data_IF_116845598882
#
_entry.id   IF_116845598882
#
_cell.length_a   1.000
_cell.length_b   1.000
_cell.length_c   1.000
_cell.angle_alpha   90.00
_cell.angle_beta   90.00
_cell.angle_gamma   90.00
#
_symmetry.space_group_name_H-M   'P 1'
#
loop_
_entity.id
_entity.type
_entity.pdbx_description
1 polymer ?
#
# COMPACT_ATOMS: atom_id res chain seq x y z
N UNK A 1 10.72 6.22 -2.73
CA UNK A 1 8.78 7.24 -2.68
C UNK A 1 9.41 8.01 -3.48
N UNK A 2 8.71 9.22 -3.62
CA UNK A 2 8.42 9.99 -4.89
C UNK A 2 8.77 11.49 -4.33
N UNK A 3 9.19 12.52 -4.94
CA UNK A 3 9.56 13.85 -4.74
C UNK A 3 8.94 14.44 -5.75
N UNK A 4 8.54 15.86 -5.32
CA UNK A 4 8.06 17.35 -6.24
C UNK A 4 8.66 18.26 -5.57
N UNK A 5 9.56 19.40 -6.11
CA UNK A 5 10.40 19.96 -5.52
C UNK A 5 9.25 21.41 -5.85
N UNK A 6 8.11 21.63 -6.64
CA UNK A 6 7.47 22.29 -6.53
C UNK A 6 5.64 21.68 -6.82
N UNK A 7 4.64 22.05 -5.90
CA UNK A 7 5.40 22.10 -4.48
C UNK A 7 6.29 20.92 -3.88
N UNK A 8 6.92 21.81 -2.89
CA UNK A 8 7.69 20.42 -2.20
C UNK A 8 7.31 19.30 -1.75
N UNK A 9 6.85 18.19 -2.39
CA UNK A 9 6.71 17.07 -1.75
C UNK A 9 7.22 15.97 -1.46
N UNK A 10 6.81 15.15 -0.61
CA UNK A 10 7.93 13.85 -0.44
C UNK A 10 6.09 12.89 0.00
N UNK A 11 6.55 12.08 -1.00
CA UNK A 11 5.23 11.10 -1.26
C UNK A 11 5.70 9.79 -0.54
N UNK A 12 5.36 8.77 0.08
CA UNK A 12 5.91 7.70 0.74
C UNK A 12 5.08 6.69 0.27
N UNK A 13 5.11 5.99 -1.13
CA UNK A 13 4.15 4.74 -1.59
C UNK A 13 4.45 3.57 -0.78
N UNK A 14 3.13 3.36 0.11
CA UNK A 14 3.15 1.96 0.63
C UNK A 14 2.30 0.85 -0.62
N UNK A 15 2.51 -0.13 -0.68
CA UNK A 15 1.86 -1.16 -1.39
C UNK A 15 0.21 -1.42 -1.05
N UNK A 16 0.04 -1.05 -2.68
CA UNK A 16 -1.99 -1.49 -2.23
C UNK A 16 -2.74 -0.69 -1.75
N UNK A 17 -2.43 0.53 -1.33
CA UNK A 17 -3.15 1.92 -0.68
C UNK A 17 -3.51 2.65 -2.26
N UNK A 18 -3.51 2.33 -2.86
CA UNK A 18 -3.73 2.70 -4.21
C UNK A 18 -3.09 4.40 -4.58
N UNK A 19 -1.55 3.70 -4.05
CA UNK A 19 -0.52 4.59 -4.91
C UNK A 19 -0.02 5.12 -6.12
N UNK A 20 -0.77 4.04 -7.26
CA UNK A 20 -1.03 4.49 -8.65
C UNK A 20 -1.43 5.09 -8.69
N UNK A 21 -2.57 5.59 -8.49
CA UNK A 21 -3.37 6.58 -8.25
C UNK A 21 -2.97 8.11 -8.20
N UNK A 22 -2.24 7.74 -6.90
CA UNK A 22 -1.04 8.94 -6.14
C UNK A 22 -0.43 9.35 -7.35
N UNK A 23 0.32 8.65 -7.64
CA UNK A 23 1.34 8.95 -8.63
C UNK A 23 1.22 9.32 -10.17
N UNK A 24 -0.28 9.06 -10.93
CA UNK A 24 -1.21 9.44 -11.48
C UNK A 24 -1.62 10.93 -11.61
N UNK A 25 -1.73 11.12 -10.43
CA UNK A 25 -2.37 12.33 -9.75
C UNK A 25 -1.40 13.46 -10.13
N UNK A 26 -0.02 13.15 -9.35
CA UNK A 26 1.16 14.16 -9.31
C UNK A 26 1.88 14.19 -10.23
N UNK A 27 1.64 13.02 -11.13
CA UNK A 27 2.06 13.03 -12.37
C UNK A 27 2.99 14.09 -13.21
N UNK A 28 1.79 15.52 -13.09
CA UNK A 28 2.66 16.84 -13.69
C UNK A 28 3.25 17.72 -12.77
N UNK A 29 3.60 17.34 -12.07
CA UNK A 29 4.75 17.89 -10.78
C UNK A 29 6.12 17.40 -11.17
N UNK A 30 6.28 16.96 -11.97
CA UNK A 30 8.08 16.54 -12.63
C UNK A 30 8.54 15.15 -11.20
N UNK A 31 7.48 14.36 -10.53
CA UNK A 31 7.97 13.45 -10.54
C UNK A 31 9.22 12.81 -10.29
N UNK A 32 10.19 12.44 -9.23
CA UNK A 32 11.49 12.12 -8.80
C UNK A 32 11.13 11.18 -8.12
N UNK A 33 11.98 10.03 -8.22
CA UNK A 33 11.76 8.58 -7.63
C UNK A 33 13.23 8.69 -6.89
N UNK A 34 13.01 8.76 -5.19
CA UNK A 34 14.13 8.52 -4.02
C UNK A 34 14.13 6.51 -3.82
N UNK A 35 15.15 6.33 -3.88
CA UNK A 35 15.72 4.99 -3.67
C UNK A 35 15.14 4.45 -4.77
N UNK A 36 14.82 3.09 -4.00
CA UNK A 36 13.81 1.74 -4.30
C UNK A 36 12.55 1.67 -4.33
N UNK A 37 11.54 0.60 -5.51
CA UNK A 37 10.49 0.39 -5.15
C UNK A 37 9.78 0.15 -3.51
N UNK A 38 9.14 0.76 -3.08
CA UNK A 38 8.78 0.86 -1.59
C UNK A 38 9.41 0.83 -0.61
N UNK A 39 10.43 2.17 -0.30
CA UNK A 39 11.38 2.53 0.74
C UNK A 39 10.12 2.79 1.27
N UNK A 40 11.17 2.61 2.79
CA UNK A 40 10.56 3.47 3.96
C UNK A 40 11.27 4.78 4.13
N UNK A 41 10.34 5.44 5.09
CA UNK A 41 11.50 7.21 5.59
C UNK A 41 12.47 6.23 6.58
N UNK A 42 12.67 5.81 7.32
CA UNK A 42 13.70 4.83 7.77
C UNK A 42 14.78 4.83 6.25
N UNK A 43 14.74 4.57 5.54
CA UNK A 43 15.79 4.28 4.56
C UNK A 43 16.55 5.94 3.63
N UNK A 44 16.07 7.19 4.77
CA UNK A 44 16.81 8.24 4.01
C UNK A 44 18.28 8.61 4.93
N UNK A 45 18.88 8.61 4.56
CA UNK A 45 20.36 9.14 4.98
C UNK A 45 20.66 10.28 5.38
N UNK A 46 20.07 11.10 5.27
CA UNK A 46 19.85 12.26 5.35
C UNK A 46 18.72 13.50 5.29
N UNK A 47 18.09 13.32 6.54
CA UNK A 47 16.71 13.60 6.68
C UNK A 47 16.68 15.00 6.61
N UNK A 48 17.78 16.21 6.80
CA UNK A 48 17.29 17.73 6.57
C UNK A 48 17.14 17.90 5.40
N UNK A 49 18.00 17.46 4.73
CA UNK A 49 17.61 17.75 2.52
C UNK A 49 16.03 17.49 2.54
N UNK A 50 15.15 16.76 3.48
CA UNK A 50 13.31 16.41 2.90
C UNK A 50 12.88 17.95 4.01
N UNK A 51 13.32 18.29 5.37
CA UNK A 51 12.62 18.49 6.82
C UNK A 51 11.31 19.75 6.17
N UNK A 52 11.52 20.15 5.00
CA UNK A 52 10.87 21.69 4.13
C UNK A 52 10.07 20.69 3.00
N UNK A 53 10.19 19.66 2.97
CA UNK A 53 8.71 18.71 1.83
C UNK A 53 7.77 18.36 2.84
N UNK A 54 6.36 18.88 2.51
CA UNK A 54 5.47 17.98 2.57
C UNK A 54 5.39 16.76 2.61
N UNK A 55 5.26 16.21 3.43
CA UNK A 55 5.58 14.50 3.79
C UNK A 55 4.39 13.89 3.76
N UNK A 56 3.84 12.94 3.02
CA UNK A 56 2.46 12.89 3.13
C UNK A 56 2.77 10.68 2.75
N UNK A 57 1.81 10.21 2.76
CA UNK A 57 1.38 8.72 2.77
C UNK A 57 -0.55 8.54 2.22
N UNK A 58 -0.24 7.28 1.65
CA UNK A 58 -1.92 6.81 2.03
C UNK A 58 -1.84 5.65 2.34
N UNK A 59 -2.29 5.35 3.29
CA UNK A 59 -3.11 4.32 4.46
C UNK A 59 -4.22 3.37 3.93
N UNK A 60 -4.78 2.65 4.30
CA UNK A 60 -5.66 1.86 4.16
C UNK A 60 -6.21 0.94 5.17
N UNK A 61 -6.99 0.39 5.54
CA UNK A 61 -7.55 -0.66 6.56
C UNK A 61 -6.39 -1.87 6.38
N UNK A 62 -6.00 -2.44 7.10
CA UNK A 62 -5.19 -3.51 7.11
C UNK A 62 -5.60 -5.10 6.68
N UNK A 63 -6.62 -4.91 6.94
CA UNK A 63 -7.63 -6.29 6.31
C UNK A 63 -7.16 -6.19 4.70
N UNK A 64 -8.36 -4.95 4.23
CA UNK A 64 -8.38 -4.72 2.64
C UNK A 64 -7.00 -4.55 2.47
N UNK A 65 -5.85 -4.03 2.72
CA UNK A 65 -4.73 -3.94 1.92
C UNK A 65 -4.25 -5.04 1.58
N UNK A 66 -4.16 -6.25 2.66
CA UNK A 66 -3.68 -7.81 2.47
C UNK A 66 -4.15 -8.46 1.64
N UNK A 67 -5.93 -8.78 1.43
CA UNK A 67 -6.31 -8.84 0.96
C UNK A 67 -6.16 -8.62 -0.47
N UNK A 68 -6.03 -7.29 -0.75
CA UNK A 68 -5.88 -6.36 -2.38
C UNK A 68 -4.33 -7.15 -2.81
N UNK A 69 -3.56 -7.35 -1.45
CA UNK A 69 -1.94 -7.54 -2.42
C UNK A 69 -1.94 -9.39 -2.60
N UNK A 70 -2.96 -10.04 -1.71
CA UNK A 70 -3.05 -11.46 -1.95
C UNK A 70 -3.82 -11.70 -3.55
N UNK A 71 -4.95 -11.11 -3.43
CA UNK A 71 -5.82 -10.84 -4.59
C UNK A 71 -4.64 -10.89 -6.20
N UNK A 72 -3.83 -9.80 -6.30
CA UNK A 72 -2.83 -9.38 -7.18
C UNK A 72 -1.93 -10.16 -7.45
N UNK A 73 -1.38 -11.16 -6.27
CA UNK A 73 -0.55 -11.38 -6.77
C UNK A 73 -1.22 -12.88 -7.68
N UNK A 74 -2.28 -13.24 -6.44
CA UNK A 74 -3.00 -14.79 -7.45
C UNK A 74 -3.46 -14.19 -9.31
N UNK A 75 -3.69 -13.11 -9.35
CA UNK A 75 -4.11 -12.68 -10.58
C UNK A 75 -2.73 -11.92 -11.82
N UNK A 76 -1.69 -11.80 -10.82
CA UNK A 76 -0.57 -11.85 -11.79
C UNK A 76 0.27 -13.04 -12.29
N UNK A 77 -0.06 -14.00 -10.96
CA UNK A 77 0.44 -15.77 -11.28
C UNK A 77 -0.15 -15.97 -12.51
N UNK A 78 -1.77 -15.83 -12.52
CA UNK A 78 -2.11 -16.47 -13.51
C UNK A 78 -2.15 -15.90 -14.86
N UNK A 79 -1.82 -14.23 -14.66
CA UNK A 79 -1.79 -13.67 -15.81
C UNK A 79 -0.37 -13.67 -16.58
N UNK A 80 0.30 -13.84 -16.33
CA UNK A 80 1.64 -13.92 -16.86
C UNK A 80 2.53 -14.37 -15.61
N UNK A 81 2.79 -15.86 -15.96
CA UNK A 81 3.60 -16.48 -15.17
C UNK A 81 4.92 -15.97 -15.14
N UNK A 82 5.85 -16.29 -16.12
CA UNK A 82 6.93 -15.74 -16.28
C UNK A 82 8.06 -14.41 -15.98
N UNK A 83 6.87 -13.41 -15.97
CA UNK A 83 7.32 -12.34 -14.91
C UNK A 83 6.54 -12.15 -13.94
N UNK A 84 6.00 -12.77 -13.52
CA UNK A 84 5.51 -13.66 -11.56
C UNK A 84 7.07 -13.91 -11.29
N UNK A 85 7.79 -15.12 -11.38
CA UNK A 85 8.87 -15.67 -11.20
C UNK A 85 10.26 -14.55 -11.52
N UNK A 86 10.03 -13.76 -12.50
CA UNK A 86 11.36 -12.59 -12.56
C UNK A 86 11.25 -11.58 -11.21
N UNK A 87 10.15 -11.22 -11.24
CA UNK A 87 9.66 -9.91 -9.99
C UNK A 87 9.77 -10.45 -8.49
N UNK A 88 8.94 -11.60 -7.99
CA UNK A 88 9.39 -12.36 -6.59
C UNK A 88 10.35 -13.32 -6.51
N UNK A 89 10.96 -13.95 -7.31
CA UNK A 89 11.97 -14.63 -6.67
C UNK A 89 11.70 -15.61 -7.27
N UNK A 90 12.44 -16.76 -6.72
CA UNK A 90 12.11 -18.65 -6.77
C UNK A 90 10.90 -19.24 -6.08
N UNK A 91 9.86 -18.51 -6.33
CA UNK A 91 8.26 -19.50 -5.76
C UNK A 91 8.51 -20.36 -6.93
N UNK A 92 8.14 -21.16 -7.16
CA UNK A 92 7.17 -22.29 -8.48
C UNK A 92 5.89 -21.10 -8.71
N UNK A 93 5.54 -21.06 -9.69
CA UNK A 93 4.39 -20.79 -10.23
C UNK A 93 3.49 -22.02 -9.63
N UNK A 94 4.19 -23.31 -9.59
CA UNK A 94 3.27 -24.41 -9.12
C UNK A 94 2.66 -24.61 -7.97
N UNK A 95 3.50 -23.69 -6.56
CA UNK A 95 2.93 -23.04 -5.75
C UNK A 95 2.74 -22.39 -4.98
N UNK A 96 2.37 -21.11 -5.65
CA UNK A 96 2.20 -19.43 -5.77
C UNK A 96 0.40 -19.62 -5.79
N UNK A 97 -0.59 -20.73 -6.56
CA UNK A 97 -1.82 -20.55 -7.16
C UNK A 97 -2.54 -20.96 -5.39
N UNK A 98 -1.71 -21.95 -4.73
CA UNK A 98 -2.35 -23.22 -3.64
C UNK A 98 -2.24 -22.39 -2.23
N UNK A 99 -1.29 -21.72 -1.61
CA UNK A 99 -1.22 -20.80 -0.18
C UNK A 99 -2.52 -20.48 -0.15
N UNK A 100 -3.59 -20.82 1.57
CA UNK A 100 -4.06 -19.96 2.03
C UNK A 100 -4.13 -18.46 2.19
N UNK A 101 -4.65 -18.03 2.54
CA UNK A 101 -4.50 -16.08 2.87
C UNK A 101 -3.53 -16.40 3.83
N UNK A 102 -3.78 -16.97 4.98
CA UNK A 102 -2.79 -16.91 6.12
C UNK A 102 -1.57 -17.38 6.08
N UNK A 103 -1.15 -18.52 5.02
CA UNK A 103 0.25 -18.82 4.63
C UNK A 103 0.93 -17.46 3.75
N UNK A 104 0.11 -16.83 3.15
CA UNK A 104 0.42 -15.70 2.12
C UNK A 104 0.85 -14.35 3.29
N UNK A 105 -0.18 -13.88 4.04
CA UNK A 105 0.21 -13.15 5.25
C UNK A 105 1.63 -13.34 5.95
N UNK A 106 1.52 -14.51 6.50
CA UNK A 106 2.97 -14.85 7.37
C UNK A 106 4.08 -15.16 6.46
N UNK A 107 4.00 -15.56 4.91
CA UNK A 107 5.36 -15.55 4.20
C UNK A 107 5.45 -14.11 4.28
N UNK A 108 4.68 -13.40 3.84
CA UNK A 108 4.70 -11.76 3.34
C UNK A 108 5.44 -10.98 4.40
N UNK A 109 5.05 -11.43 6.12
CA UNK A 109 5.71 -10.96 7.23
C UNK A 109 7.26 -11.36 7.04
N UNK A 110 7.88 -12.31 6.39
CA UNK A 110 9.18 -12.77 7.05
C UNK A 110 10.04 -12.23 6.07
N UNK A 111 9.47 -11.47 4.77
CA UNK A 111 10.57 -10.99 3.74
C UNK A 111 10.62 -9.08 4.16
N UNK A 112 11.78 -8.58 3.44
CA UNK A 112 12.60 -7.49 3.85
C UNK A 112 11.68 -6.41 3.66
N UNK A 113 10.62 -6.06 2.55
CA UNK A 113 9.63 -4.78 2.56
C UNK A 113 8.59 -5.02 3.76
N UNK A 114 8.49 -3.99 4.77
CA UNK A 114 7.51 -3.72 5.86
C UNK A 114 6.07 -4.69 5.53
N UNK A 115 5.18 -5.22 6.22
CA UNK A 115 4.03 -5.17 5.70
C UNK A 115 3.42 -4.66 6.72
N UNK A 116 3.48 -4.10 7.83
CA UNK A 116 3.16 -2.75 8.48
C UNK A 116 3.05 -1.66 7.55
N UNK A 117 2.15 -0.46 7.88
CA UNK A 117 2.05 0.68 7.15
C UNK A 117 2.70 1.76 7.97
N UNK A 118 2.39 1.67 9.70
CA UNK A 118 3.68 2.31 10.35
C UNK A 118 5.12 2.45 9.90
N UNK A 119 5.53 1.30 9.52
CA UNK A 119 6.75 0.92 9.71
C UNK A 119 7.25 1.98 8.38
N UNK A 120 6.53 2.25 7.12
CA UNK A 120 6.77 2.72 5.98
C UNK A 120 7.21 4.18 6.53
N UNK A 121 6.75 5.03 7.56
CA UNK A 121 6.32 5.78 8.05
C UNK A 121 7.32 6.41 8.95
N UNK A 122 7.41 5.00 9.86
CA UNK A 122 8.19 5.78 11.20
C UNK A 122 10.02 6.47 10.48
N UNK A 123 9.80 7.49 11.29
CA UNK A 123 11.31 8.27 11.05
C UNK A 123 11.36 9.17 12.17
N UNK A 124 12.46 9.28 12.94
CA UNK A 124 12.55 10.16 13.82
C UNK A 124 12.50 11.91 13.82
N UNK A 125 12.53 11.76 12.71
CA UNK A 125 13.07 13.73 12.47
C UNK A 125 11.78 14.05 11.60
N UNK A 126 11.34 12.98 9.96
CA UNK A 126 10.27 13.21 9.53
C UNK A 126 9.01 12.65 9.81
N UNK A 127 8.00 13.71 9.56
CA UNK A 127 6.60 13.28 9.87
C UNK A 127 5.69 13.43 8.78
N UNK A 128 5.45 12.19 8.45
CA UNK A 128 4.55 11.74 7.54
C UNK A 128 2.80 11.72 8.05
N UNK A 129 2.56 12.16 7.48
CA UNK A 129 0.97 12.75 7.52
C UNK A 129 -0.20 11.32 6.52
N UNK A 130 -0.63 10.86 7.03
CA UNK A 130 -1.85 9.37 6.71
C UNK A 130 -2.60 10.25 6.40
N UNK A 131 -3.03 9.67 5.02
CA UNK A 131 -4.48 9.92 3.87
C UNK A 131 -5.38 8.22 4.33
N UNK A 132 -6.27 8.36 4.86
CA UNK A 132 -7.08 7.22 4.50
C UNK A 132 -7.02 6.71 2.69
N UNK A 133 -7.69 5.86 2.35
CA UNK A 133 -7.58 5.29 1.36
C UNK A 133 -9.13 5.32 0.78
N UNK A 134 -10.09 4.54 2.16
CA UNK A 134 -11.19 4.66 2.00
C UNK A 134 -12.00 5.74 2.69
N UNK A 135 -11.45 6.87 3.03
CA UNK A 135 -12.04 8.71 3.14
C UNK A 135 -11.91 9.67 1.62
N UNK A 136 -11.49 8.72 0.54
CA UNK A 136 -11.23 9.22 -0.18
C UNK A 136 -10.06 9.99 -0.70
N UNK A 137 -8.96 9.84 -0.17
CA UNK A 137 -7.43 10.38 -0.28
C UNK A 137 -7.44 10.87 -1.28
N UNK A 138 -7.46 10.19 -2.42
CA UNK A 138 -7.05 10.78 -3.78
C UNK A 138 -7.65 12.16 -4.19
N UNK A 139 -9.16 12.55 -3.62
CA UNK A 139 -9.51 13.60 -3.71
C UNK A 139 -9.46 15.04 -3.02
N UNK A 140 -9.07 14.31 -1.52
CA UNK A 140 -8.72 14.94 -0.59
C UNK A 140 -7.26 15.62 -1.09
N UNK A 141 -5.71 15.05 -1.64
CA UNK A 141 -4.93 15.51 -2.05
C UNK A 141 -4.88 15.94 -3.37
N UNK A 142 -5.86 15.44 -4.30
CA UNK A 142 -6.37 16.58 -5.52
C UNK A 142 -6.63 18.09 -5.18
N UNK A 143 -7.63 17.97 -3.93
CA UNK A 143 -8.07 19.56 -3.47
C UNK A 143 -7.47 20.27 -2.64
N UNK A 144 -6.28 19.51 -2.14
CA UNK A 144 -5.17 19.91 -0.90
C UNK A 144 -4.13 21.00 -1.94
N UNK A 145 -3.60 20.10 -3.36
CA UNK A 145 -3.00 20.58 -4.00
C UNK A 145 -2.85 21.57 -5.31
N UNK A 146 -4.36 21.38 -5.52
CA UNK A 146 -5.00 22.10 -6.18
C UNK A 146 -4.55 21.62 -7.91
N UNK A 147 -4.73 20.55 -7.71
CA UNK A 147 -3.97 19.61 -8.87
C UNK A 147 -5.21 19.50 -10.05
N UNK A 148 -4.69 19.09 -11.01
CA UNK A 148 -5.75 18.87 -12.31
C UNK A 148 -6.79 17.59 -12.23
N UNK A 149 -7.59 17.38 -12.55
CA UNK A 149 -8.32 16.15 -12.98
C UNK A 149 -7.96 15.40 -13.72
N UNK A 150 -7.10 14.08 -13.44
CA UNK A 150 -6.34 13.17 -14.32
C UNK A 150 -7.44 13.50 -15.35
N UNK A 151 -7.02 13.31 -16.93
CA UNK A 151 -7.58 12.89 -17.94
C UNK A 151 -7.90 11.66 -18.36
N UNK A 152 -7.04 10.61 -17.44
CA UNK A 152 -7.39 9.25 -17.75
C UNK A 152 -7.49 8.87 -16.85
N UNK A 153 -8.35 8.70 -16.20
CA UNK A 153 -9.19 7.84 -15.34
C UNK A 153 -10.84 7.99 -14.94
N UNK A 154 -11.62 7.64 -15.81
CA UNK A 154 -12.90 7.18 -14.53
C UNK A 154 -12.49 6.68 -13.93
N UNK A 155 -12.60 6.61 -12.84
CA UNK A 155 -12.81 6.11 -11.53
C UNK A 155 -12.82 4.60 -11.40
N UNK A 156 -12.75 3.28 -12.62
CA UNK A 156 -12.65 2.44 -12.78
C UNK A 156 -11.69 1.56 -13.44
N UNK A 157 -10.49 2.11 -13.36
CA UNK A 157 -9.17 1.48 -13.09
C UNK A 157 -9.17 0.59 -11.78
N UNK A 158 -10.35 -0.10 -10.88
CA UNK A 158 -10.46 -1.47 -10.35
C UNK A 158 -10.89 -2.16 -11.56
N UNK A 159 -9.58 -3.20 -11.57
CA UNK A 159 -9.55 -4.28 -11.95
C UNK A 159 -10.16 -5.18 -11.20
N UNK A 160 -10.91 -4.90 -9.85
CA UNK A 160 -11.26 -5.53 -8.90
C UNK A 160 -12.54 -4.61 -7.80
N UNK A 161 -13.43 -3.99 -8.48
CA UNK A 161 -14.44 -3.44 -7.80
C UNK A 161 -14.56 -5.11 -6.68
N UNK A 162 -15.67 -4.06 -5.69
CA UNK A 162 -16.35 -4.93 -4.67
C UNK A 162 -16.31 -6.25 -4.53
N UNK A 163 -15.18 -6.86 -4.06
CA UNK A 163 -15.33 -8.49 -3.90
C UNK A 163 -15.62 -8.61 -2.98
N UNK A 164 -16.49 -9.88 -2.68
CA UNK A 164 -16.57 -10.46 -1.41
C UNK A 164 -15.46 -10.62 -0.67
N UNK A 165 -14.51 -10.15 0.51
CA UNK A 165 -13.54 -10.37 1.07
C UNK A 165 -13.14 -11.64 1.84
N UNK A 166 -14.60 -11.91 2.22
CA UNK A 166 -14.23 -13.40 3.29
C UNK A 166 -14.05 -14.92 2.30
N UNK A 167 -14.54 -14.41 0.67
CA UNK A 167 -13.67 -15.42 -0.21
C UNK A 167 -12.75 -15.73 -0.21
N UNK A 168 -11.34 -14.67 0.00
CA UNK A 168 -10.30 -14.44 -0.02
C UNK A 168 -9.24 -14.21 0.96
N UNK A 169 -10.10 -14.77 2.58
CA UNK A 169 -9.15 -14.41 3.57
C UNK A 169 -9.97 -15.56 4.52
N UNK A 170 -9.18 -15.76 4.92
CA UNK A 170 -9.88 -17.03 6.08
C UNK A 170 -9.21 -16.80 8.29
N UNK A 171 -10.12 -17.23 8.27
CA UNK A 171 -10.19 -16.56 10.15
C UNK A 171 -8.39 -16.81 10.42
N UNK A 172 -7.62 -17.80 10.02
CA UNK A 172 -6.39 -17.55 10.46
C UNK A 172 -5.36 -16.48 10.24
N UNK A 173 -5.51 -15.60 8.73
CA UNK A 173 -5.28 -14.77 8.16
C UNK A 173 -5.60 -13.46 8.75
N UNK A 174 -6.72 -13.36 9.11
CA UNK A 174 -8.06 -12.81 9.59
C UNK A 174 -6.93 -12.35 11.09
N UNK A 175 -7.10 -13.15 12.29
CA UNK A 175 -6.21 -13.04 13.70
C UNK A 175 -4.70 -12.98 13.42
N UNK A 176 -4.27 -13.24 12.31
CA UNK A 176 -2.90 -12.73 12.17
C UNK A 176 -2.23 -11.10 11.98
N UNK A 177 -3.59 -10.77 11.21
CA UNK A 177 -3.18 -9.06 10.46
C UNK A 177 -3.86 -8.36 11.95
N UNK A 178 -4.90 -9.02 12.43
CA UNK A 178 -5.46 -8.41 14.08
C UNK A 178 -4.28 -8.42 14.73
N UNK A 179 -3.15 -9.15 15.09
CA UNK A 179 -2.18 -9.23 15.94
C UNK A 179 -0.97 -8.31 15.07
N UNK A 180 -0.72 -8.69 14.07
CA UNK A 180 0.60 -8.48 13.70
C UNK A 180 0.56 -7.20 12.83
N UNK A 181 -0.71 -6.28 12.66
CA UNK A 181 -0.70 -4.90 12.40
C UNK A 181 -1.30 -4.43 13.23
N UNK A 182 -1.29 -4.55 14.38
CA UNK A 182 -1.76 -3.88 15.93
C UNK A 182 -1.83 -2.46 15.75
N UNK A 183 -0.42 -2.38 15.39
CA UNK A 183 0.02 -0.98 15.83
C UNK A 183 -0.99 -0.08 14.36
N UNK A 184 -0.85 -0.12 13.18
CA UNK A 184 -1.89 0.10 12.02
C UNK A 184 -2.97 0.46 12.56
N UNK A 185 -3.68 -0.86 13.60
CA UNK A 185 -5.09 -0.13 13.80
C UNK A 185 -5.35 0.69 14.20
N UNK A 186 -4.25 0.79 15.69
CA UNK A 186 -4.00 2.37 16.65
C UNK A 186 -3.63 3.18 15.85
N UNK A 187 -2.84 3.43 15.19
CA UNK A 187 -2.02 4.63 14.99
C UNK A 187 -3.04 5.84 13.46
N UNK A 188 -3.59 4.57 12.74
CA UNK A 188 -4.57 4.94 11.88
C UNK A 188 -6.14 5.20 12.29
N UNK A 189 -6.25 4.47 13.43
CA UNK A 189 -7.54 4.58 14.05
C UNK A 189 -8.46 3.92 12.81
N UNK A 190 -8.55 2.54 13.25
CA UNK A 190 -8.91 1.88 11.99
C UNK A 190 -9.27 0.26 13.27
N UNK A 191 -10.54 0.14 12.96
CA UNK A 191 -11.66 -1.06 14.05
C UNK A 191 -11.09 -2.06 13.40
N UNK A 192 -10.43 -3.49 14.21
CA UNK A 192 -10.48 -4.64 14.17
C UNK A 192 -11.92 -5.38 14.28
N UNK A 193 -11.92 -6.39 13.61
CA UNK A 193 -12.78 -7.15 13.62
C UNK A 193 -12.23 -8.73 14.62
N UNK A 194 -13.15 -9.53 14.21
CA UNK A 194 -12.87 -10.83 15.30
C UNK A 194 -13.84 -12.08 14.62
N UNK A 195 -14.40 -11.89 13.55
CA UNK A 195 -14.59 -13.32 12.41
C UNK A 195 -14.97 -12.04 11.03
N UNK A 196 -14.91 -13.32 10.19
CA UNK A 196 -14.70 -13.07 8.90
C UNK A 196 -15.95 -12.41 8.54
N UNK A 197 -17.26 -12.39 8.61
CA UNK A 197 -18.40 -11.92 8.07
C UNK A 197 -18.60 -10.15 8.42
N UNK A 198 -17.50 -10.00 9.14
CA UNK A 198 -17.58 -8.69 9.50
C UNK A 198 -16.77 -7.69 8.63
N UNK A 199 -15.88 -8.38 7.89
CA UNK A 199 -15.54 -8.24 6.40
C UNK A 199 -16.34 -7.78 5.43
N UNK A 200 -16.68 -6.64 5.80
CA UNK A 200 -17.75 -6.05 4.36
C UNK A 200 -17.47 -6.27 3.32
#
# INVERSE_FOLDING_TARGET
MYLADDPKLLYVHIPKTGGSAVRDLLSGLGLTRLGDRHNSLSSIDDPEEYKDHFCFTVVRNPYNRLISMYRFNRVYAMLDPPKFVRRWGDVPLEETPLRSFCEFVKDRATRPIPITQVDFIRHDTLNCEPFKYENGAHALLQRRFNLPKPASRDAETHYLGDYPKPQFCDQAGLDFISEHCAEDFHVFGYERVSRLEQLG
#
